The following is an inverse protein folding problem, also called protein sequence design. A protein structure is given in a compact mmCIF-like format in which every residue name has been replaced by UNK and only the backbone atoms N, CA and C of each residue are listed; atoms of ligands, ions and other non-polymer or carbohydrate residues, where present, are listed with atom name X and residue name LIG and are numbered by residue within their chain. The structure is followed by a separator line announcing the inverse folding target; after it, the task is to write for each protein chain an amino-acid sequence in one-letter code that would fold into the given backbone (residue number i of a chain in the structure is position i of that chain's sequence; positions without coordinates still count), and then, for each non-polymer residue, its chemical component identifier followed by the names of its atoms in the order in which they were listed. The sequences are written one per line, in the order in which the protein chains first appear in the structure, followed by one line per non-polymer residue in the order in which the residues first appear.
data_IF_952375188107
#
_entry.id   IF_952375188107
#
_cell.length_a   1.000
_cell.length_b   1.000
_cell.length_c   1.000
_cell.angle_alpha   90.00
_cell.angle_beta   90.00
_cell.angle_gamma   90.00
#
_symmetry.space_group_name_H-M   'P 1'
#
loop_
_entity.id
_entity.type
_entity.pdbx_description
1 polymer ?
#
# COMPACT_ATOMS: atom_id res chain seq x y z
N UNK A 1 -3.38 -4.82 -30.57
CA UNK A 1 -3.60 -4.02 -29.95
C UNK A 1 -4.28 -4.11 -28.65
N UNK A 2 -3.62 -4.15 -27.51
CA UNK A 2 -4.65 -3.67 -26.06
C UNK A 2 -5.40 -3.30 -25.57
N UNK A 3 -6.61 -3.70 -25.34
CA UNK A 3 -8.08 -3.64 -24.92
C UNK A 3 -7.84 -2.14 -24.02
N UNK A 4 -6.87 -2.30 -23.03
CA UNK A 4 -6.19 -1.45 -22.17
C UNK A 4 -5.71 0.02 -22.57
N UNK A 5 -5.13 -0.12 -23.63
CA UNK A 5 -4.82 1.10 -24.99
C UNK A 5 -5.86 1.92 -25.20
N UNK A 6 -7.23 1.29 -25.05
CA UNK A 6 -8.05 2.29 -25.68
C UNK A 6 -8.58 3.24 -23.94
N UNK A 7 -8.58 2.67 -23.32
CA UNK A 7 -9.11 3.52 -21.45
C UNK A 7 -8.13 5.07 -21.40
N UNK A 8 -6.46 4.46 -21.54
CA UNK A 8 -6.05 5.46 -21.57
C UNK A 8 -5.89 6.71 -22.71
N UNK A 9 -6.49 6.35 -23.46
CA UNK A 9 -6.67 7.24 -24.75
C UNK A 9 -8.06 8.50 -24.97
N UNK A 10 -7.95 9.24 -23.52
CA UNK A 10 -9.16 10.00 -23.06
C UNK A 10 -9.67 11.06 -24.31
N UNK A 11 -11.03 10.77 -24.91
CA UNK A 11 -11.18 11.84 -25.85
C UNK A 11 -11.15 13.15 -25.08
N UNK A 12 -10.80 13.81 -25.42
CA UNK A 12 -10.85 15.36 -24.93
C UNK A 12 -12.34 16.17 -25.29
N UNK A 13 -12.84 16.54 -24.01
CA UNK A 13 -13.74 17.89 -23.78
C UNK A 13 -13.77 18.44 -22.65
N UNK A 14 -13.57 19.49 -23.75
CA UNK A 14 -13.60 21.18 -22.39
C UNK A 14 -14.43 21.02 -21.46
N UNK A 15 -13.61 22.10 -20.55
CA UNK A 15 -14.56 23.49 -20.08
C UNK A 15 -15.38 23.59 -19.57
N UNK A 16 -16.28 23.54 -18.10
CA UNK A 16 -16.50 24.60 -17.41
C UNK A 16 -16.83 24.44 -15.97
N UNK A 17 -16.21 25.57 -15.15
CA UNK A 17 -16.37 25.70 -13.91
C UNK A 17 -17.45 27.09 -13.92
N UNK A 18 -17.88 27.68 -12.90
CA UNK A 18 -17.62 27.88 -11.88
C UNK A 18 -19.01 27.75 -10.91
N UNK A 19 -18.89 27.99 -9.42
CA UNK A 19 -19.04 28.45 -8.57
C UNK A 19 -19.07 28.05 -6.94
N UNK A 20 -18.31 29.13 -6.24
CA UNK A 20 -18.48 28.90 -4.69
C UNK A 20 -19.80 29.26 -3.96
N UNK A 21 -20.01 28.71 -2.69
CA UNK A 21 -20.29 29.77 -1.66
C UNK A 21 -19.61 29.26 -0.42
N UNK A 22 -18.83 29.79 0.63
CA UNK A 22 -18.76 30.95 1.82
C UNK A 22 -19.12 29.59 3.45
N UNK A 23 -18.74 29.72 4.01
CA UNK A 23 -18.60 28.93 5.17
C UNK A 23 -19.60 29.71 6.05
N UNK A 24 -19.84 28.63 7.45
CA UNK A 24 -19.61 29.45 8.62
C UNK A 24 -20.30 28.10 9.55
N UNK A 25 -19.84 28.10 11.20
CA UNK A 25 -19.32 26.64 11.68
C UNK A 25 -20.45 26.36 12.82
N UNK A 26 -19.77 25.44 13.33
CA UNK A 26 -20.60 25.06 14.98
C UNK A 26 -20.79 23.56 14.93
N UNK A 27 -19.91 22.64 15.36
CA UNK A 27 -20.48 21.07 16.13
C UNK A 27 -19.42 21.35 17.45
N UNK A 28 -20.20 21.18 18.40
CA UNK A 28 -20.04 20.94 19.82
C UNK A 28 -19.58 19.74 20.19
N UNK A 29 -18.26 19.39 20.83
CA UNK A 29 -17.58 17.66 21.06
C UNK A 29 -19.00 17.45 21.84
N UNK A 30 -18.72 16.00 22.03
CA UNK A 30 -18.03 15.18 23.29
C UNK A 30 -17.27 14.53 23.33
N UNK A 31 -16.42 14.18 24.62
CA UNK A 31 -15.43 13.18 24.77
C UNK A 31 -15.79 12.15 25.25
N UNK A 32 -15.67 10.47 24.79
CA UNK A 32 -15.96 9.08 25.25
C UNK A 32 -14.47 8.42 25.31
N UNK A 33 -13.93 8.30 26.30
CA UNK A 33 -12.80 7.68 26.66
C UNK A 33 -13.42 5.69 26.29
N UNK A 34 -12.44 5.07 26.08
CA UNK A 34 -12.70 3.76 26.84
C UNK A 34 -11.52 3.37 27.11
N UNK A 35 -11.42 2.13 28.68
CA UNK A 35 -10.22 1.90 28.93
C UNK A 35 -9.96 0.69 29.13
N UNK A 36 -8.91 0.62 29.16
CA UNK A 36 -7.89 -1.16 28.99
C UNK A 36 -8.82 -2.05 29.32
N UNK A 37 -8.57 -3.24 28.81
CA UNK A 37 -8.49 -4.69 30.04
C UNK A 37 -7.74 -5.71 28.40
N UNK A 38 -6.74 -5.95 28.86
CA UNK A 38 -5.98 -7.09 28.40
C UNK A 38 -6.34 -8.50 29.08
N UNK A 39 -6.32 -9.63 28.04
CA UNK A 39 -6.04 -10.96 28.54
C UNK A 39 -5.33 -11.85 27.80
N UNK A 40 -4.16 -11.97 28.26
CA UNK A 40 -3.52 -13.67 28.33
C UNK A 40 -4.00 -14.85 28.11
N UNK A 41 -3.83 -15.47 26.90
CA UNK A 41 -3.43 -16.90 26.92
C UNK A 41 -2.37 -17.37 26.85
N UNK A 42 -1.77 -18.16 27.40
CA UNK A 42 -0.61 -19.22 27.37
C UNK A 42 -0.86 -20.67 27.25
N UNK A 43 -0.29 -21.13 25.96
CA UNK A 43 -0.04 -22.29 25.38
C UNK A 43 -0.58 -23.76 25.77
N UNK A 44 -1.05 -24.38 25.61
CA UNK A 44 -1.22 -25.77 26.69
C UNK A 44 -0.37 -27.12 25.73
N UNK A 45 -0.01 -27.80 25.87
CA UNK A 45 1.25 -28.95 25.24
C UNK A 45 0.45 -30.11 25.54
N UNK A 46 0.54 -30.82 24.27
CA UNK A 46 0.71 -32.43 24.01
C UNK A 46 -0.49 -33.13 23.70
N UNK A 47 -0.45 -34.68 23.42
CA UNK A 47 0.77 -35.50 23.21
C UNK A 47 0.87 -35.76 21.94
N UNK A 48 2.20 -36.61 21.64
CA UNK A 48 2.36 -37.23 20.42
C UNK A 48 1.76 -38.75 20.28
N UNK A 49 1.34 -39.47 18.82
CA UNK A 49 0.85 -40.58 18.62
C UNK A 49 2.21 -40.40 18.14
N UNK A 50 2.64 -42.23 17.87
CA UNK A 50 3.43 -42.93 17.14
C UNK A 50 2.98 -44.15 16.36
N UNK A 51 3.17 -44.43 15.59
CA UNK A 51 2.89 -46.20 14.69
C UNK A 51 1.75 -46.02 13.94
N UNK A 52 1.83 -46.57 12.50
CA UNK A 52 2.20 -48.04 11.92
C UNK A 52 2.78 -47.98 10.74
N UNK A 53 3.44 -49.00 10.34
CA UNK A 53 3.64 -49.28 9.09
C UNK A 53 2.38 -49.45 8.04
N UNK A 54 3.41 -49.40 6.79
CA UNK A 54 2.75 -50.32 5.74
C UNK A 54 3.77 -50.37 4.32
N UNK A 55 4.09 -51.64 4.38
CA UNK A 55 4.83 -52.62 3.07
C UNK A 55 5.30 -51.65 1.92
N UNK A 56 6.62 -51.99 1.87
CA UNK A 56 7.37 -52.32 0.68
C UNK A 56 6.32 -53.27 -0.60
N UNK A 57 6.34 -52.71 -1.69
CA UNK A 57 6.42 -53.64 -2.68
C UNK A 57 6.40 -52.93 -4.37
N UNK A 58 7.36 -53.59 -4.73
CA UNK A 58 7.33 -53.71 -6.49
C UNK A 58 6.73 -53.02 -7.65
N UNK A 59 7.70 -52.12 -8.38
CA UNK A 59 7.06 -51.79 -9.44
C UNK A 59 7.24 -52.75 -10.71
N UNK A 60 5.84 -52.79 -11.65
CA UNK A 60 6.00 -52.85 -13.01
C UNK A 60 6.22 -51.85 -13.89
N UNK A 61 7.01 -51.86 -14.99
CA UNK A 61 6.75 -51.30 -16.47
C UNK A 61 5.60 -51.79 -17.16
N UNK A 62 5.24 -50.92 -18.34
CA UNK A 62 4.72 -51.50 -19.54
C UNK A 62 3.48 -50.78 -19.66
N UNK A 63 3.41 -50.21 -20.94
CA UNK A 63 2.07 -50.05 -21.77
C UNK A 63 1.24 -49.06 -21.44
N UNK A 64 1.56 -47.73 -21.98
CA UNK A 64 0.90 -46.54 -22.98
C UNK A 64 -0.85 -46.78 -23.04
N UNK A 65 -0.65 -45.51 -22.29
CA UNK A 65 -1.98 -44.34 -23.12
C UNK A 65 -1.30 -42.69 -23.34
N UNK A 66 -1.53 -42.66 -24.97
CA UNK A 66 -1.41 -41.06 -24.85
C UNK A 66 -2.02 -40.44 -23.80
N UNK A 67 -2.43 -39.94 -22.70
CA UNK A 67 -2.65 -38.89 -22.01
C UNK A 67 -2.41 -37.42 -22.91
N UNK A 68 -3.27 -37.41 -23.11
CA UNK A 68 -3.57 -36.19 -24.11
C UNK A 68 -2.76 -34.72 -23.27
N UNK A 69 -1.84 -34.53 -23.39
CA UNK A 69 -0.91 -33.69 -22.91
C UNK A 69 -2.40 -32.82 -23.22
N UNK A 70 -2.99 -32.36 -22.34
CA UNK A 70 -4.31 -30.94 -21.77
C UNK A 70 -2.55 -30.07 -21.40
N UNK A 71 -2.18 -29.17 -22.95
CA UNK A 71 -1.33 -28.03 -23.04
C UNK A 71 -2.19 -27.47 -21.66
N UNK A 72 -1.18 -26.82 -20.49
CA UNK A 72 -1.80 -25.81 -19.61
C UNK A 72 -1.93 -24.81 -20.50
N UNK A 73 -2.61 -24.15 -20.64
CA UNK A 73 -3.28 -23.06 -20.78
C UNK A 73 -2.27 -21.66 -20.07
N UNK A 74 -0.78 -21.74 -20.46
CA UNK A 74 -0.04 -21.45 -18.98
C UNK A 74 -1.00 -20.87 -17.63
N UNK A 75 -0.74 -20.89 -16.90
CA UNK A 75 -1.40 -20.59 -15.30
C UNK A 75 -1.11 -18.90 -15.34
N UNK A 76 -0.21 -18.54 -15.93
CA UNK A 76 0.96 -17.36 -15.85
C UNK A 76 0.75 -16.50 -16.78
N UNK A 77 -0.58 -16.92 -17.69
CA UNK A 77 -1.32 -15.92 -19.00
C UNK A 77 -2.28 -14.89 -18.65
N UNK A 78 -2.11 -14.08 -18.73
CA UNK A 78 -3.47 -12.75 -18.42
C UNK A 78 -4.22 -13.45 -19.42
N UNK A 79 -6.02 -13.72 -19.00
CA UNK A 79 -7.02 -14.11 -19.67
C UNK A 79 -7.33 -12.76 -20.05
N UNK A 80 -8.69 -13.00 -20.63
CA UNK A 80 -9.59 -12.10 -21.30
C UNK A 80 -10.60 -11.40 -19.63
N UNK A 81 -10.73 -12.78 -18.91
CA UNK A 81 -11.34 -12.43 -17.43
C UNK A 81 -10.34 -11.29 -16.92
N UNK A 82 -9.20 -11.76 -16.34
CA UNK A 82 -8.09 -10.82 -15.88
C UNK A 82 -8.28 -9.72 -16.72
N UNK A 83 -8.32 -9.37 -17.77
CA UNK A 83 -8.34 -7.87 -18.04
C UNK A 83 -9.63 -7.18 -17.96
N UNK A 84 -10.93 -7.87 -17.59
CA UNK A 84 -11.64 -7.20 -17.04
C UNK A 84 -11.39 -7.10 -15.22
N UNK A 85 -10.76 -7.94 -14.71
CA UNK A 85 -10.65 -7.79 -13.20
C UNK A 85 -9.81 -6.38 -13.20
N UNK A 86 -8.28 -6.54 -14.03
CA UNK A 86 -7.82 -5.21 -14.12
C UNK A 86 -8.35 -3.55 -13.83
N UNK A 87 -9.32 -3.66 -15.22
CA UNK A 87 -9.98 -2.51 -15.59
C UNK A 87 -10.71 -2.08 -14.07
N UNK A 88 -11.68 -3.18 -13.86
CA UNK A 88 -12.66 -3.02 -12.23
C UNK A 88 -11.82 -2.25 -11.48
N UNK A 89 -10.65 -3.30 -10.91
CA UNK A 89 -9.67 -2.65 -9.90
C UNK A 89 -9.15 -1.22 -10.13
N UNK A 90 -8.51 -1.02 -11.41
CA UNK A 90 -8.23 0.26 -11.37
C UNK A 90 -9.36 1.44 -11.43
N UNK A 91 -10.79 0.91 -12.23
CA UNK A 91 -11.76 2.19 -11.55
C UNK A 91 -12.42 2.20 -10.18
N UNK A 92 -12.10 0.92 -9.33
CA UNK A 92 -12.19 1.18 -7.96
C UNK A 92 -11.08 2.32 -7.95
N UNK A 93 -9.89 1.93 -8.16
CA UNK A 93 -8.30 2.96 -7.25
C UNK A 93 -8.77 4.63 -8.03
N UNK A 94 -9.41 4.64 -9.32
CA UNK A 94 -9.96 6.18 -9.65
C UNK A 94 -10.45 6.84 -9.00
N UNK A 95 -12.04 6.33 -8.90
CA UNK A 95 -12.41 6.66 -8.04
C UNK A 95 -12.31 7.20 -7.07
N UNK A 96 -11.62 6.60 -6.12
CA UNK A 96 -10.95 6.81 -4.72
C UNK A 96 -9.82 8.10 -4.90
N UNK A 97 -9.82 8.41 -5.82
CA UNK A 97 -8.32 9.68 -6.45
C UNK A 97 -7.01 9.33 -6.50
N UNK A 98 -6.81 7.43 -6.84
CA UNK A 98 -5.40 6.92 -6.95
C UNK A 98 -5.68 6.31 -8.42
N UNK A 99 -4.60 7.34 -9.05
CA UNK A 99 -5.06 7.54 -10.57
C UNK A 99 -2.81 7.00 -10.63
N UNK A 100 -2.82 5.60 -12.07
CA UNK A 100 -1.62 5.60 -12.48
C UNK A 100 -0.75 6.78 -13.22
N UNK A 101 0.23 6.79 -12.56
CA UNK A 101 1.38 7.41 -13.06
C UNK A 101 1.05 8.10 -14.81
N UNK A 102 1.26 9.01 -14.68
CA UNK A 102 1.38 9.67 -16.34
C UNK A 102 2.30 9.37 -17.34
N UNK A 103 3.43 8.68 -16.47
CA UNK A 103 4.86 7.75 -17.65
C UNK A 103 3.76 6.31 -17.38
N UNK A 104 3.30 5.63 -16.69
CA UNK A 104 2.74 4.46 -16.32
C UNK A 104 1.84 4.13 -18.25
N UNK A 105 2.39 2.73 -18.67
CA UNK A 105 2.19 2.37 -19.79
C UNK A 105 0.91 1.35 -19.69
N UNK A 106 -0.74 1.10 -20.44
CA UNK A 106 -1.19 -0.17 -20.34
C UNK A 106 -0.25 -1.47 -20.17
N UNK A 107 0.95 -1.51 -21.02
CA UNK A 107 1.71 -2.83 -20.95
C UNK A 107 2.36 -2.90 -19.97
N UNK A 108 2.75 -1.85 -19.41
CA UNK A 108 3.84 -2.13 -17.54
C UNK A 108 2.75 -2.47 -16.86
N UNK A 109 1.49 -2.33 -16.55
CA UNK A 109 0.57 -2.93 -15.61
C UNK A 109 0.20 -4.59 -16.52
N UNK A 110 0.36 -5.03 -17.62
CA UNK A 110 -0.24 -6.65 -17.69
C UNK A 110 1.26 -6.78 -17.48
N UNK A 111 2.50 -6.72 -17.59
CA UNK A 111 3.84 -6.91 -17.59
C UNK A 111 4.15 -7.69 -16.12
N UNK A 112 4.00 -6.40 -14.81
CA UNK A 112 3.65 -6.47 -13.54
C UNK A 112 2.88 -7.23 -12.87
N UNK A 113 1.46 -7.50 -13.79
CA UNK A 113 0.58 -8.66 -13.16
C UNK A 113 0.79 -10.03 -13.91
N UNK A 114 1.31 -10.17 -14.74
CA UNK A 114 2.04 -11.19 -15.35
C UNK A 114 3.24 -12.68 -14.37
N UNK A 115 4.01 -11.49 -13.59
CA UNK A 115 5.01 -11.89 -12.68
C UNK A 115 4.12 -12.94 -11.46
N UNK A 116 2.76 -12.42 -10.94
CA UNK A 116 2.01 -13.22 -10.55
C UNK A 116 0.67 -13.15 -10.35
N UNK A 117 0.06 -13.63 -11.40
CA UNK A 117 -1.27 -13.84 -11.87
C UNK A 117 -1.75 -14.37 -11.06
N UNK A 118 -1.57 -15.58 -10.03
CA UNK A 118 -1.98 -16.23 -9.08
C UNK A 118 -2.43 -15.38 -7.69
N UNK A 119 -1.65 -14.27 -7.70
CA UNK A 119 -2.37 -13.77 -6.58
C UNK A 119 -2.90 -12.16 -6.87
N UNK A 120 -2.61 -11.84 -8.09
CA UNK A 120 -3.16 -10.74 -8.75
C UNK A 120 -4.48 -11.45 -8.42
N UNK A 121 -5.27 -12.71 -9.58
CA UNK A 121 -6.91 -12.96 -8.89
C UNK A 121 -7.22 -13.10 -7.77
N UNK A 122 -6.41 -13.09 -6.83
CA UNK A 122 -6.83 -13.51 -5.63
C UNK A 122 -6.93 -11.91 -4.72
N UNK A 123 -6.47 -10.81 -5.00
CA UNK A 123 -6.08 -9.72 -3.93
C UNK A 123 -6.20 -8.52 -5.27
N UNK A 124 -6.71 -8.31 -6.44
CA UNK A 124 -6.46 -7.38 -7.49
C UNK A 124 -6.18 -5.87 -7.24
N UNK A 125 -7.00 -5.74 -6.04
CA UNK A 125 -6.78 -3.99 -5.74
C UNK A 125 -5.38 -4.32 -5.19
N UNK A 126 -5.02 -4.51 -4.40
CA UNK A 126 -3.49 -4.99 -3.44
C UNK A 126 -2.17 -5.47 -4.57
N UNK A 127 -2.87 -5.98 -5.35
CA UNK A 127 -1.78 -6.06 -6.33
C UNK A 127 -1.40 -5.20 -7.17
N UNK A 128 -1.95 -4.19 -7.68
CA UNK A 128 -2.53 -3.44 -8.56
C UNK A 128 -1.47 -2.29 -7.80
N UNK A 129 -2.07 -2.24 -6.39
CA UNK A 129 -1.45 -0.97 -5.20
C UNK A 129 0.23 -1.33 -5.43
N UNK A 130 0.81 -2.75 -5.45
CA UNK A 130 2.14 -2.66 -5.11
C UNK A 130 2.96 -3.20 -6.69
N UNK A 131 2.02 -3.05 -7.67
CA UNK A 131 3.01 -2.53 -9.11
C UNK A 131 3.46 -2.03 -9.04
N UNK A 132 4.71 -2.53 -10.01
CA UNK A 132 5.63 -1.82 -10.23
C UNK A 132 6.11 -1.34 -11.68
N UNK A 133 6.26 -0.30 -11.96
CA UNK A 133 7.02 -0.15 -13.61
C UNK A 133 8.09 -0.70 -14.11
N UNK A 134 9.05 -0.62 -14.91
CA UNK A 134 10.37 -1.39 -15.20
C UNK A 134 11.44 -0.84 -14.11
N UNK A 135 11.15 0.83 -14.13
CA UNK A 135 12.22 1.49 -13.22
C UNK A 135 12.38 1.07 -11.80
N UNK A 136 11.22 0.31 -11.03
CA UNK A 136 10.93 -0.34 -9.90
C UNK A 136 10.21 0.45 -9.33
N UNK A 137 9.64 1.60 -9.58
CA UNK A 137 8.54 2.43 -9.05
C UNK A 137 7.54 2.59 -8.81
N UNK A 138 6.56 2.59 -7.83
CA UNK A 138 5.12 2.58 -7.92
C UNK A 138 3.93 2.76 -8.80
N UNK A 139 3.30 2.13 -9.36
CA UNK A 139 2.56 2.72 -10.85
C UNK A 139 1.59 3.80 -10.50
N UNK A 140 0.75 3.64 -9.24
CA UNK A 140 0.04 4.46 -8.81
C UNK A 140 0.28 5.79 -8.01
N UNK A 141 -0.64 7.07 -7.91
CA UNK A 141 -0.15 7.88 -7.01
C UNK A 141 -0.26 8.13 -5.63
N UNK A 142 -0.06 8.58 -4.89
CA UNK A 142 -0.26 9.05 -3.87
C UNK A 142 -0.36 7.12 -2.85
N UNK A 143 0.58 6.39 -3.12
CA UNK A 143 0.70 4.68 -2.76
C UNK A 143 2.58 5.13 -2.24
N UNK A 144 2.48 4.58 -1.02
CA UNK A 144 3.94 4.44 -0.63
C UNK A 144 4.06 3.03 -0.17
N UNK A 145 5.29 2.23 -0.12
CA UNK A 145 5.20 0.57 -0.25
C UNK A 145 7.00 0.98 0.93
N UNK A 146 7.12 0.91 2.06
CA UNK A 146 8.64 0.30 2.47
C UNK A 146 9.06 -0.64 1.66
N UNK A 147 9.80 -0.74 0.70
CA UNK A 147 9.94 -2.52 0.29
C UNK A 147 11.58 -2.63 0.62
N UNK A 148 12.32 -1.39 0.80
CA UNK A 148 13.90 -1.86 1.36
C UNK A 148 13.97 -2.19 3.01
N UNK A 149 12.72 -1.75 3.34
CA UNK A 149 12.42 -2.00 5.17
C UNK A 149 13.40 -1.47 6.07
N UNK A 150 14.53 -0.37 5.29
CA UNK A 150 15.54 0.41 6.06
C UNK A 150 15.29 0.76 7.33
N UNK A 151 15.82 -0.05 8.08
CA UNK A 151 16.02 0.63 9.62
C UNK A 151 16.54 2.09 9.62
N UNK A 152 15.36 3.17 9.63
CA UNK A 152 16.23 4.31 9.83
C UNK A 152 16.18 5.14 11.43
N UNK A 153 17.63 4.48 11.33
CA UNK A 153 19.10 5.08 12.68
C UNK A 153 19.30 6.29 12.70
N UNK A 154 19.50 6.87 11.67
CA UNK A 154 19.69 8.28 11.45
C UNK A 154 18.74 9.37 11.25
N UNK A 155 19.64 10.86 11.42
CA UNK A 155 18.45 11.82 11.36
C UNK A 155 18.51 11.97 9.83
N UNK A 156 19.82 11.91 8.92
CA UNK A 156 20.00 11.67 7.25
C UNK A 156 18.57 10.37 6.86
N UNK A 157 18.51 9.09 7.57
CA UNK A 157 17.63 8.41 6.95
C UNK A 157 16.42 8.74 7.39
N UNK A 158 15.94 9.13 8.50
CA UNK A 158 14.42 10.42 8.40
C UNK A 158 14.17 11.34 7.35
N UNK A 159 15.43 12.33 7.03
CA UNK A 159 15.17 12.78 6.12
C UNK A 159 14.94 12.44 4.64
N UNK A 160 15.31 11.37 4.79
CA UNK A 160 15.69 10.31 2.71
C UNK A 160 13.96 9.94 3.46
N UNK A 161 13.45 9.32 4.21
CA UNK A 161 12.08 9.14 4.40
C UNK A 161 11.40 10.02 4.23
N UNK A 162 11.42 11.50 4.79
CA UNK A 162 10.64 12.50 4.53
C UNK A 162 10.24 12.86 3.19
N UNK A 163 11.42 12.35 2.27
CA UNK A 163 11.52 13.20 0.80
C UNK A 163 10.43 11.76 0.51
N UNK A 164 10.92 10.63 0.28
CA UNK A 164 9.98 9.84 0.03
C UNK A 164 8.73 9.75 0.28
N UNK A 165 7.91 9.63 1.25
CA UNK A 165 6.68 9.95 1.55
C UNK A 165 6.27 10.92 1.17
N UNK A 166 6.83 12.26 0.87
CA UNK A 166 5.80 13.72 0.88
C UNK A 166 6.05 13.40 -0.86
N UNK A 167 6.62 12.80 -1.41
CA UNK A 167 6.91 12.87 -3.17
C UNK A 167 5.93 11.59 -2.88
N UNK A 168 5.45 10.36 -2.13
CA UNK A 168 4.22 9.27 -3.04
C UNK A 168 2.99 10.81 -2.39
N UNK A 169 3.17 11.25 -1.42
CA UNK A 169 1.88 12.01 -1.22
C UNK A 169 1.39 13.14 -1.37
N UNK A 170 2.66 13.36 -2.63
CA UNK A 170 2.33 14.06 -3.51
C UNK A 170 2.41 15.93 -2.80
N UNK A 171 3.03 15.58 -1.68
CA UNK A 171 3.18 17.28 -0.59
C UNK A 171 4.80 18.07 -0.54
N UNK A 172 5.71 16.85 -1.44
CA UNK A 172 6.95 17.31 -1.59
C UNK A 172 7.62 18.98 -2.14
N UNK A 173 6.52 19.66 -2.72
CA UNK A 173 6.51 20.98 -3.39
C UNK A 173 5.88 21.79 -2.18
N UNK A 174 5.91 21.10 -1.12
CA UNK A 174 5.09 21.82 0.22
C UNK A 174 6.01 21.75 1.43
N UNK A 175 6.59 21.18 1.23
CA UNK A 175 7.47 20.86 2.19
C UNK A 175 8.52 21.85 2.39
N UNK A 176 8.68 22.42 3.71
CA UNK A 176 10.01 23.37 4.20
C UNK A 176 10.35 23.44 5.43
N UNK A 177 11.64 24.25 5.27
CA UNK A 177 12.23 24.45 6.70
C UNK A 177 12.72 23.50 7.64
N UNK A 178 12.77 21.83 7.60
CA UNK A 178 13.22 20.98 8.19
C UNK A 178 14.46 21.18 9.19
N UNK A 179 14.12 20.45 10.35
CA UNK A 179 15.32 21.45 11.32
C UNK A 179 15.18 19.91 12.34
N UNK A 180 16.40 20.00 12.74
CA UNK A 180 16.54 18.24 13.79
C UNK A 180 16.73 19.11 15.14
N UNK A 181 15.86 18.46 16.34
CA UNK A 181 16.28 19.51 18.00
C UNK A 181 16.46 18.16 18.32
N UNK A 182 17.67 17.80 18.02
CA UNK A 182 18.57 16.66 19.01
C UNK A 182 18.71 17.03 20.54
N UNK A 183 18.15 15.93 21.25
CA UNK A 183 18.39 15.46 22.58
C UNK A 183 19.50 15.95 23.53
N UNK A 184 20.14 16.98 24.42
CA UNK A 184 21.38 17.18 24.97
C UNK A 184 22.27 16.24 25.55
N UNK A 185 21.10 15.01 26.03
CA UNK A 185 21.56 14.07 26.88
C UNK A 185 21.38 12.87 25.97
N UNK A 186 20.45 12.69 25.09
CA UNK A 186 20.54 11.55 24.74
C UNK A 186 20.49 11.67 22.62
N UNK A 187 21.64 11.17 21.80
CA UNK A 187 21.48 12.02 20.46
C UNK A 187 21.50 11.14 19.34
N UNK A 188 20.61 9.87 20.11
CA UNK A 188 19.12 9.10 19.56
C UNK A 188 17.64 9.62 19.56
N UNK A 189 17.76 10.60 20.72
CA UNK A 189 16.60 11.56 20.29
C UNK A 189 16.46 12.55 20.38
N UNK A 190 14.96 13.15 19.90
CA UNK A 190 14.74 14.30 19.62
C UNK A 190 13.10 14.67 18.87
N UNK A 191 13.24 15.48 18.36
CA UNK A 191 12.39 16.16 17.96
C UNK A 191 12.62 16.69 15.88
N UNK A 192 12.17 16.31 14.81
CA UNK A 192 12.26 16.73 13.67
C UNK A 192 10.72 17.75 13.46
N UNK A 193 11.16 18.77 13.21
CA UNK A 193 10.14 19.96 12.66
C UNK A 193 10.19 20.09 11.12
N UNK A 194 9.21 20.55 10.64
CA UNK A 194 9.20 21.14 9.54
C UNK A 194 8.11 21.62 9.10
N UNK A 195 7.58 22.26 8.19
CA UNK A 195 6.54 23.27 7.46
C UNK A 195 6.06 22.10 6.20
N UNK A 196 4.84 22.35 6.52
CA UNK A 196 4.03 21.83 5.01
C UNK A 196 2.56 22.96 4.56
N UNK A 197 2.91 23.04 3.53
CA UNK A 197 2.47 24.84 2.79
C UNK A 197 2.68 25.13 3.85
N UNK A 198 2.34 26.65 4.07
CA UNK A 198 2.21 28.45 4.36
C UNK A 198 2.18 27.70 5.94
N UNK A 199 0.91 27.34 6.36
CA UNK A 199 1.03 27.40 7.81
C UNK A 199 0.71 25.96 9.03
N UNK A 200 1.40 25.14 8.18
CA UNK A 200 1.38 23.69 8.96
C UNK A 200 2.72 23.68 9.53
N UNK A 201 2.71 23.98 10.76
CA UNK A 201 4.14 23.05 11.49
C UNK A 201 3.70 21.82 12.09
N UNK A 202 5.12 20.63 11.35
CA UNK A 202 4.71 19.75 11.93
C UNK A 202 5.86 19.73 13.27
N UNK A 203 5.64 18.92 14.17
CA UNK A 203 6.97 18.72 15.18
C UNK A 203 6.51 16.73 15.59
N UNK A 204 7.71 16.45 14.97
CA UNK A 204 7.78 14.62 15.32
C UNK A 204 8.78 14.26 16.22
N UNK A 205 8.52 13.81 17.14
CA UNK A 205 8.75 12.78 18.18
C UNK A 205 9.99 11.94 17.57
N UNK A 206 11.62 11.62 17.35
CA UNK A 206 11.59 10.37 17.30
C UNK A 206 12.92 9.75 18.05
N UNK A 207 12.98 8.40 18.15
CA UNK A 207 13.52 7.11 18.99
C UNK A 207 14.68 6.55 17.68
N UNK A 208 15.94 6.99 17.46
CA UNK A 208 16.84 6.32 16.46
C UNK A 208 17.48 5.12 17.45
N UNK A 209 16.87 4.07 17.23
CA UNK A 209 17.26 2.62 17.78
C UNK A 209 17.65 2.03 17.03
N UNK A 210 18.93 1.87 17.14
CA UNK A 210 19.97 0.34 16.31
C UNK A 210 18.97 -0.55 15.62
N UNK A 211 18.84 -1.10 16.29
CA UNK A 211 17.49 -2.50 15.78
C UNK A 211 16.52 -2.45 15.55
N UNK A 212 15.87 -1.59 16.25
CA UNK A 212 14.61 -1.19 15.63
C UNK A 212 13.69 0.01 14.20
N UNK A 213 15.00 1.30 14.16
CA UNK A 213 15.20 2.25 13.66
C UNK A 213 14.33 2.87 14.25
N UNK A 214 13.24 3.93 13.58
CA UNK A 214 12.66 5.34 14.44
C UNK A 214 11.03 4.79 13.85
N UNK A 215 10.51 3.50 14.16
CA UNK A 215 9.01 3.19 13.85
C UNK A 215 8.03 3.88 14.12
N UNK A 216 8.22 4.44 15.46
CA UNK A 216 7.09 5.86 15.95
C UNK A 216 6.77 7.01 15.23
N UNK A 217 8.23 7.86 14.81
CA UNK A 217 8.38 8.29 13.75
C UNK A 217 8.03 8.45 12.45
N UNK A 218 8.24 7.22 11.77
CA UNK A 218 8.09 6.91 10.45
C UNK A 218 6.48 6.89 10.29
N UNK A 219 5.69 6.39 11.22
CA UNK A 219 4.21 6.61 11.37
C UNK A 219 3.91 7.90 11.20
N UNK A 220 4.03 8.60 12.37
CA UNK A 220 4.12 9.97 12.45
C UNK A 220 4.35 11.20 11.36
N UNK A 221 5.25 10.44 10.55
CA UNK A 221 5.40 11.25 9.43
C UNK A 221 4.76 11.17 8.28
N UNK A 222 4.46 9.73 8.10
CA UNK A 222 3.56 9.79 6.82
C UNK A 222 1.99 9.71 7.26
N UNK A 223 1.42 10.12 8.29
CA UNK A 223 0.40 11.35 8.79
C UNK A 223 0.57 12.60 8.57
N UNK A 224 1.79 13.19 8.65
CA UNK A 224 2.70 14.54 9.29
C UNK A 224 2.88 15.15 7.66
N UNK A 225 2.45 14.06 6.12
CA UNK A 225 3.03 14.43 5.41
C UNK A 225 2.26 14.53 4.22
N UNK A 226 0.34 14.51 4.98
CA UNK A 226 -0.60 14.24 4.01
C UNK A 226 -1.15 15.29 3.28
N UNK A 227 -1.69 15.83 2.44
CA UNK A 227 -1.89 16.93 2.03
C UNK A 227 -3.25 17.22 2.84
N UNK A 228 -3.87 18.44 2.41
CA UNK A 228 -5.62 19.48 3.16
C UNK A 228 -6.33 18.25 2.47
N UNK A 229 -6.99 17.28 3.96
CA UNK A 229 -8.62 16.65 3.07
C UNK A 229 -8.14 15.81 3.08
N UNK A 230 -6.62 14.64 3.61
CA UNK A 230 -6.41 13.69 3.07
C UNK A 230 -5.60 12.96 4.34
N UNK A 231 -5.80 11.60 4.96
CA UNK A 231 -5.44 11.10 5.49
C UNK A 231 -4.34 9.91 5.07
N UNK A 232 -3.12 9.64 5.85
CA UNK A 232 -2.38 8.26 5.86
C UNK A 232 -3.18 6.96 5.75
N UNK A 233 -3.75 6.29 5.13
CA UNK A 233 -3.73 4.85 5.37
C UNK A 233 -3.42 3.40 5.26
N UNK A 234 -2.78 3.04 6.08
CA UNK A 234 -1.56 2.22 6.15
C UNK A 234 -2.16 0.41 6.27
N UNK A 235 -2.33 -0.22 5.23
CA UNK A 235 -2.19 -1.45 5.43
C UNK A 235 -1.54 -2.32 5.72
N UNK A 236 -1.19 -3.15 6.63
CA UNK A 236 -0.30 -4.08 6.92
C UNK A 236 -0.85 -5.65 6.28
N UNK A 237 0.67 -6.38 5.77
CA UNK A 237 0.73 -7.54 4.75
C UNK A 237 -0.30 -7.52 3.60
N UNK A 238 -0.34 -6.82 3.41
CA UNK A 238 -0.95 -6.16 2.02
C UNK A 238 0.08 -7.01 0.73
N UNK A 239 0.73 -6.94 0.46
CA UNK A 239 1.73 -7.96 -0.66
C UNK A 239 3.03 -8.46 -0.18
N UNK A 240 2.77 -9.58 0.00
CA UNK A 240 4.17 -10.10 0.74
C UNK A 240 4.00 -10.45 2.19
N UNK A 241 5.20 -8.81 2.58
CA UNK A 241 5.41 -8.62 3.87
C UNK A 241 5.76 -6.99 4.00
N UNK A 242 4.96 -6.20 2.84
CA UNK A 242 5.27 -4.88 3.40
C UNK A 242 4.03 -4.24 3.50
N UNK A 243 4.24 -2.85 4.39
CA UNK A 243 2.78 -2.22 4.55
C UNK A 243 2.91 -1.12 3.44
N UNK A 244 1.42 -1.23 3.00
CA UNK A 244 1.16 0.11 1.80
C UNK A 244 0.23 0.98 2.35
N UNK A 245 1.00 2.29 2.06
CA UNK A 245 0.47 3.53 2.65
C UNK A 245 -0.30 4.24 1.30
N UNK A 246 -1.73 4.55 2.01
CA UNK A 246 -2.38 5.46 0.70
C UNK A 246 -2.84 6.79 1.66
N UNK A 247 -2.98 7.71 0.81
CA UNK A 247 -3.32 9.06 0.96
C UNK A 247 -5.00 9.31 0.58
N UNK A 248 -6.12 9.06 1.48
CA UNK A 248 -7.16 9.26 0.86
C UNK A 248 -8.11 10.28 2.14
N UNK A 249 -8.77 10.71 0.94
CA UNK A 249 -9.57 11.52 1.50
C UNK A 249 -11.32 10.59 2.29
N UNK A 250 -10.94 11.25 3.51
CA UNK A 250 -11.93 9.83 4.54
C UNK A 250 -12.96 10.54 4.37
N UNK A 251 -13.44 11.33 4.10
CA UNK A 251 -15.20 12.24 3.92
C UNK A 251 -15.86 11.69 2.57
N UNK A 252 -15.09 11.19 1.55
CA UNK A 252 -15.68 10.21 0.41
C UNK A 252 -15.97 9.12 0.49
N UNK A 253 -17.52 8.52 0.02
CA UNK A 253 -17.91 7.25 0.14
C UNK A 253 -16.71 6.32 -0.66
N UNK A 254 -16.39 6.54 -1.66
CA UNK A 254 -15.11 5.76 -2.77
C UNK A 254 -14.11 5.54 -2.25
N UNK A 255 -13.50 6.43 -0.67
CA UNK A 255 -12.21 6.37 -0.13
C UNK A 255 -12.35 5.29 0.57
N UNK A 256 -14.05 5.26 1.61
CA UNK A 256 -14.34 3.96 2.51
C UNK A 256 -14.70 2.71 1.98
N UNK A 257 -15.34 2.77 0.20
CA UNK A 257 -15.31 1.70 -0.05
C UNK A 257 -14.21 1.16 -0.70
N UNK A 258 -13.10 1.95 -1.13
CA UNK A 258 -11.55 1.23 -1.36
C UNK A 258 -11.21 0.73 -0.23
N UNK A 259 -11.00 1.20 0.87
CA UNK A 259 -10.30 0.74 2.42
C UNK A 259 -11.42 -0.65 2.73
N UNK A 260 -12.66 -0.73 2.39
CA UNK A 260 -13.63 -1.91 2.84
C UNK A 260 -13.14 -3.15 2.03
N UNK A 261 -13.12 -2.82 0.85
CA UNK A 261 -12.35 -3.42 -0.74
C UNK A 261 -11.11 -4.47 -0.57
N UNK A 262 -10.00 -3.18 -0.19
CA UNK A 262 -8.69 -3.92 0.31
C UNK A 262 -8.79 -4.66 1.81
N UNK A 263 -9.50 -4.62 2.89
CA UNK A 263 -9.98 -5.23 4.17
C UNK A 263 -10.66 -6.41 3.18
N UNK A 264 -11.33 -6.56 2.52
CA UNK A 264 -11.89 -8.02 1.97
C UNK A 264 -11.27 -8.98 1.73
N UNK A 265 -9.61 -8.00 0.52
CA UNK A 265 -9.12 -9.05 0.03
C UNK A 265 -7.71 -9.58 0.84
N UNK A 266 -7.46 -8.55 2.20
CA UNK A 266 -6.29 -9.43 2.89
C UNK A 266 -7.03 -10.47 4.11
N UNK A 267 -8.10 -10.55 3.93
CA UNK A 267 -8.61 -11.85 4.72
C UNK A 267 -8.89 -13.00 4.19
N UNK A 268 -8.73 -13.01 2.88
CA UNK A 268 -9.02 -14.07 2.19
C UNK A 268 -7.38 -14.79 2.30
#
# INVERSE_FOLDING_TARGET
MSFLKRLFSGDDNEDQSPNHPELDPQLKKPVVKPEHEAALIEPHAGPAIAGENLNDQTLPEDSAEPVARIDSIGADELTADDARLIVSAIQTLEKAGLTPRAEVEPEDIEDALSDDVELFRRRPIVSLLASRDPAGELMFNRVFADDDQLLRCSNDDLLDFLEEASTAAGSDAYISDVVFFEDTEDPTRGSMRFQVGEWNVRDIEYHLDPDFGAVDAEADLLEAVAMDGQVATTFEGAFHRHAITLWLDPTTPESADLVAAIEAELQR
#
